data_IF_801893964388
#
_entry.id   IF_801893964388
#
_cell.length_a   1.000
_cell.length_b   1.000
_cell.length_c   1.000
_cell.angle_alpha   90.00
_cell.angle_beta   90.00
_cell.angle_gamma   90.00
#
_symmetry.space_group_name_H-M   'P 1'
#
loop_
_entity.id
_entity.type
_entity.pdbx_description
1 polymer ?
#
# COMPACT_ATOMS: atom_id res chain seq x y z
N UNK A 1 6.28 2.01 12.86
CA UNK A 1 4.95 1.72 13.80
C UNK A 1 3.20 1.82 13.59
N UNK A 2 2.68 1.25 13.41
CA UNK A 2 0.99 1.90 13.47
C UNK A 2 0.92 2.96 13.79
N UNK A 3 1.01 3.31 15.21
CA UNK A 3 1.09 5.39 15.21
C UNK A 3 1.45 6.05 14.20
N UNK A 4 2.55 5.80 13.80
CA UNK A 4 3.35 6.67 13.07
C UNK A 4 2.54 6.86 11.45
N UNK A 5 2.46 5.68 11.29
CA UNK A 5 1.29 5.30 10.06
C UNK A 5 -0.19 6.02 10.47
N UNK A 6 -0.69 5.94 11.40
CA UNK A 6 -1.78 6.31 11.62
C UNK A 6 -2.00 8.14 11.65
N UNK A 7 -0.81 8.74 12.61
CA UNK A 7 -0.45 9.92 12.30
C UNK A 7 0.02 10.59 11.20
N UNK A 8 0.28 9.92 10.38
CA UNK A 8 0.90 10.25 8.89
C UNK A 8 -0.79 10.32 7.99
N UNK A 9 -1.63 9.33 8.20
CA UNK A 9 -2.95 9.05 7.66
C UNK A 9 -3.55 10.47 8.11
N UNK A 10 -3.87 10.50 9.54
CA UNK A 10 -5.08 11.61 9.86
C UNK A 10 -4.44 12.73 9.33
N UNK A 11 -3.16 13.26 9.06
CA UNK A 11 -2.65 14.67 8.42
C UNK A 11 -2.88 14.86 6.78
N UNK A 12 -2.87 13.89 6.24
CA UNK A 12 -3.08 13.92 4.93
C UNK A 12 -4.37 13.80 4.70
N UNK A 13 -5.46 13.67 5.21
CA UNK A 13 -7.09 13.72 5.26
C UNK A 13 -7.44 15.38 5.54
N UNK A 14 -6.45 16.08 6.95
CA UNK A 14 -6.93 16.90 7.18
C UNK A 14 -6.17 17.91 5.99
N UNK A 15 -5.06 17.72 5.09
CA UNK A 15 -4.98 18.64 4.05
C UNK A 15 -5.41 18.44 2.56
N UNK A 16 -6.79 17.44 2.67
CA UNK A 16 -7.38 16.67 1.65
C UNK A 16 -6.50 16.53 0.80
N UNK A 17 -5.35 15.81 1.37
CA UNK A 17 -4.12 14.32 0.31
C UNK A 17 -5.26 13.17 0.31
N UNK A 18 -5.36 12.79 -1.32
CA UNK A 18 -6.33 11.73 -1.21
C UNK A 18 -5.44 10.70 -1.53
N UNK A 19 -4.45 10.99 -1.65
CA UNK A 19 -3.69 9.42 -2.49
C UNK A 19 -2.61 8.88 -1.65
N UNK A 20 -2.42 7.41 -0.86
CA UNK A 20 -1.73 6.94 -0.05
C UNK A 20 -1.05 5.69 -1.17
N UNK A 21 0.20 5.51 -0.64
CA UNK A 21 1.09 4.34 -1.34
C UNK A 21 1.55 3.84 -0.31
N UNK A 22 1.16 2.43 -0.41
CA UNK A 22 1.87 1.39 0.86
C UNK A 22 3.00 0.80 0.03
N UNK A 23 3.85 0.57 1.07
CA UNK A 23 5.23 -0.60 0.56
C UNK A 23 5.44 -1.70 1.48
N UNK A 24 5.70 -2.76 1.72
CA UNK A 24 6.19 -3.76 2.36
C UNK A 24 7.41 -4.34 1.71
N UNK A 25 8.53 -4.80 2.95
CA UNK A 25 9.53 -5.55 2.36
C UNK A 25 9.55 -6.93 2.65
N UNK A 26 9.94 -8.24 1.47
CA UNK A 26 10.35 -9.49 0.99
C UNK A 26 11.37 -10.08 1.47
N UNK A 27 11.48 -10.22 2.84
CA UNK A 27 12.86 -10.84 3.51
C UNK A 27 13.23 -12.28 2.39
N UNK A 28 12.85 -12.74 2.10
CA UNK A 28 12.87 -14.42 1.15
C UNK A 28 13.78 -13.63 0.07
N UNK A 29 13.63 -12.36 -0.58
CA UNK A 29 14.15 -11.63 -1.52
C UNK A 29 13.88 -11.74 -2.77
N UNK A 30 12.43 -12.30 -2.74
CA UNK A 30 11.34 -12.87 -4.30
C UNK A 30 10.65 -11.05 -3.96
N UNK A 31 10.13 -10.92 -4.63
CA UNK A 31 9.52 -9.13 -5.19
C UNK A 31 8.09 -9.83 -5.47
N UNK A 32 7.70 -10.86 -6.38
CA UNK A 32 6.60 -11.17 -6.59
C UNK A 32 5.19 -10.98 -5.21
N UNK A 33 4.34 -10.21 -5.56
CA UNK A 33 3.29 -10.68 -4.19
C UNK A 33 2.88 -12.02 -4.21
N UNK A 34 2.37 -12.12 -2.98
CA UNK A 34 2.02 -13.68 -2.61
C UNK A 34 0.51 -13.23 -2.78
N UNK A 35 0.06 -14.60 -2.57
CA UNK A 35 -1.42 -14.22 -3.01
C UNK A 35 -2.80 -13.74 -1.89
N UNK A 36 -1.99 -13.40 -0.36
CA UNK A 36 -2.28 -12.35 0.75
C UNK A 36 -2.20 -11.41 0.17
N UNK A 37 -0.75 -10.78 0.01
CA UNK A 37 -0.67 -9.71 -0.06
C UNK A 37 -1.79 -9.28 -0.70
N UNK A 38 -1.83 -9.28 -2.07
CA UNK A 38 -3.18 -9.11 -2.87
C UNK A 38 -4.26 -8.71 -2.06
N UNK A 39 -4.87 -10.05 -1.12
CA UNK A 39 -5.88 -9.83 -0.99
C UNK A 39 -6.13 -8.96 -0.02
N UNK A 40 -4.91 -8.70 0.87
CA UNK A 40 -4.36 -7.60 2.11
C UNK A 40 -5.05 -6.09 1.34
N UNK A 41 -4.15 -6.18 -0.03
CA UNK A 41 -3.95 -4.61 -0.58
C UNK A 41 -5.25 -4.48 -0.95
N UNK A 42 -6.43 -5.76 -1.80
CA UNK A 42 -7.76 -4.89 -1.95
C UNK A 42 -8.82 -4.49 -1.08
N UNK A 43 -8.19 -5.27 -0.01
CA UNK A 43 -8.80 -4.77 1.82
C UNK A 43 -8.74 -3.82 2.02
N UNK A 44 -7.32 -2.98 2.02
CA UNK A 44 -7.07 -2.17 2.40
C UNK A 44 -7.01 -0.72 1.56
N UNK A 45 -7.65 -1.52 0.00
CA UNK A 45 -8.18 -0.20 -1.30
C UNK A 45 -9.62 -0.03 -0.92
N UNK A 46 -10.27 -0.95 -0.24
CA UNK A 46 -11.84 -0.67 0.07
C UNK A 46 -12.28 -0.03 1.12
N UNK A 47 -11.50 -0.11 2.12
CA UNK A 47 -11.59 0.78 3.25
C UNK A 47 -10.58 1.97 3.31
N UNK A 48 -10.01 2.14 2.46
CA UNK A 48 -9.58 3.69 2.19
C UNK A 48 -10.32 4.13 1.28
N UNK A 49 -11.22 3.56 0.17
CA UNK A 49 -12.38 4.01 -0.63
C UNK A 49 -13.70 4.59 0.26
N UNK A 50 -13.30 3.72 1.16
CA UNK A 50 -14.70 4.06 2.61
C UNK A 50 -14.53 5.90 3.18
N UNK A 51 -13.38 5.70 3.55
CA UNK A 51 -12.87 6.98 3.97
C UNK A 51 -12.65 8.49 3.16
N UNK A 52 -12.28 7.87 1.75
CA UNK A 52 -12.32 9.26 0.55
C UNK A 52 -10.99 9.13 0.45
N UNK A 53 -9.99 7.99 0.30
CA UNK A 53 -8.75 7.91 0.25
C UNK A 53 -8.24 6.68 -0.54
N UNK A 54 -7.91 7.25 -1.85
CA UNK A 54 -6.97 6.52 -2.83
C UNK A 54 -5.78 5.65 -2.83
N UNK A 55 -5.79 4.38 -2.59
CA UNK A 55 -5.14 3.70 -2.60
C UNK A 55 -4.15 3.48 -3.82
N UNK A 56 -3.04 4.77 -4.01
CA UNK A 56 -2.37 4.88 -5.39
C UNK A 56 -1.63 3.71 -5.91
N UNK A 57 -0.66 3.04 -4.88
CA UNK A 57 -0.42 2.00 -5.41
C UNK A 57 0.59 1.21 -3.89
N UNK A 58 0.85 -0.14 -4.48
CA UNK A 58 1.68 -0.97 -2.99
C UNK A 58 2.80 -1.49 -3.74
N UNK A 59 4.11 -1.66 -3.44
CA UNK A 59 5.30 -1.90 -3.81
C UNK A 59 5.41 -2.74 -2.82
N UNK A 60 6.15 -3.95 -3.61
CA UNK A 60 6.92 -5.07 -2.57
C UNK A 60 8.37 -4.61 -2.95
N UNK A 61 9.13 -4.66 -1.96
CA UNK A 61 10.57 -3.96 -1.97
C UNK A 61 11.45 -5.22 -1.62
N UNK A 62 12.66 -5.22 -1.97
CA UNK A 62 13.72 -6.46 -2.27
C UNK A 62 14.63 -5.73 -2.17
N UNK A 63 15.97 -6.14 -1.61
CA UNK A 63 17.63 -5.76 -1.97
C UNK A 63 17.45 -5.38 -3.29
N UNK A 64 17.77 -4.21 -4.06
CA UNK A 64 17.79 -3.50 -5.34
C UNK A 64 17.03 -4.17 -6.37
N UNK A 65 15.56 -4.41 -5.73
CA UNK A 65 14.41 -4.51 -6.46
C UNK A 65 12.82 -3.77 -6.02
N UNK A 66 11.81 -3.48 -6.52
CA UNK A 66 10.82 -3.39 -6.23
C UNK A 66 10.06 -3.87 -7.30
N UNK A 67 8.44 -4.07 -7.17
CA UNK A 67 7.54 -4.47 -7.84
C UNK A 67 6.09 -3.68 -7.82
N UNK A 68 5.56 -3.19 -8.37
CA UNK A 68 4.65 -2.38 -8.86
C UNK A 68 3.10 -3.22 -8.42
N UNK A 69 2.25 -2.90 -7.35
CA UNK A 69 1.43 -4.03 -7.76
C UNK A 69 0.12 -3.59 -8.60
N UNK A 70 0.38 -2.24 -8.83
CA UNK A 70 -0.93 -1.19 -9.55
C UNK A 70 -0.24 -1.51 -10.86
N UNK A 71 0.99 -1.56 -11.56
CA UNK A 71 1.50 -1.67 -12.76
C UNK A 71 1.07 -2.95 -13.08
N UNK A 72 0.92 -4.31 -12.35
CA UNK A 72 0.65 -5.30 -12.72
C UNK A 72 -1.01 -5.48 -12.58
N UNK A 73 -1.80 -4.80 -12.54
CA UNK A 73 -2.96 -4.62 -12.46
C UNK A 73 -3.51 -5.88 -11.51
N UNK A 74 -2.97 -5.58 -10.32
CA UNK A 74 -3.86 -6.55 -9.11
C UNK A 74 -4.48 -5.95 -8.15
N UNK A 75 -4.46 -4.89 -8.44
CA UNK A 75 -5.95 -4.33 -7.37
C UNK A 75 -6.24 -2.62 -8.80
#
# INVERSE_FOLDING_TARGET
NSSAASDVYKRQMKKNTHDIILAHNHPSGLVLPSREDITMTKRAQDFLKDIGVKLHDHFVITDGEYYSMKDHKLF
#
